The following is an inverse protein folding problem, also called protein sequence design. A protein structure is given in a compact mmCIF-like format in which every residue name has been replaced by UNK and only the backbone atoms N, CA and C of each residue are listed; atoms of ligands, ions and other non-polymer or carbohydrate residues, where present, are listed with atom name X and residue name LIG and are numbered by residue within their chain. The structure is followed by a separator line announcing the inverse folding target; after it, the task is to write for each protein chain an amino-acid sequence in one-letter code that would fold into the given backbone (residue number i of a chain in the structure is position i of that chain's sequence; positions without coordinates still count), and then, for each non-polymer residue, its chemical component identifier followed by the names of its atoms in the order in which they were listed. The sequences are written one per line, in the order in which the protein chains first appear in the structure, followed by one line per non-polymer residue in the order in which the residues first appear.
data_IF_038474860050
#
_entry.id   IF_038474860050
#
_cell.length_a   1.000
_cell.length_b   1.000
_cell.length_c   1.000
_cell.angle_alpha   90.00
_cell.angle_beta   90.00
_cell.angle_gamma   90.00
#
_symmetry.space_group_name_H-M   'P 1'
#
loop_
_entity.id
_entity.type
_entity.pdbx_description
1 polymer ?
#
# COMPACT_ATOMS: atom_id res chain seq x y z
N UNK A 1 28.20 42.50 30.03
CA UNK A 1 28.85 41.25 29.60
C UNK A 1 28.24 40.08 30.30
N UNK A 2 27.74 39.20 29.24
CA UNK A 2 27.05 37.70 29.91
C UNK A 2 25.34 37.57 29.26
N UNK A 3 25.65 37.00 27.88
CA UNK A 3 25.49 36.00 26.95
C UNK A 3 24.05 35.37 27.33
N UNK A 4 23.33 35.43 26.19
CA UNK A 4 23.03 34.50 25.12
C UNK A 4 22.39 33.05 25.97
N UNK A 5 21.20 32.97 25.94
CA UNK A 5 20.61 31.65 26.27
C UNK A 5 19.41 31.56 25.26
N UNK A 6 18.86 32.07 24.02
CA UNK A 6 17.90 31.84 23.74
C UNK A 6 17.67 30.19 23.23
N UNK A 7 17.24 29.42 24.39
CA UNK A 7 16.39 28.10 24.02
C UNK A 7 15.25 28.50 23.09
N UNK A 8 15.77 28.40 21.89
CA UNK A 8 15.30 27.46 20.48
C UNK A 8 14.34 26.40 21.06
N UNK A 9 13.11 26.69 21.53
CA UNK A 9 12.12 25.51 21.68
C UNK A 9 11.38 25.59 20.15
N UNK A 10 12.21 24.49 19.64
CA UNK A 10 11.22 24.43 18.33
C UNK A 10 9.81 23.06 18.39
N UNK A 11 8.58 24.13 18.65
CA UNK A 11 7.51 23.46 19.05
C UNK A 11 6.28 23.28 17.70
N UNK A 12 6.31 21.68 17.73
CA UNK A 12 5.50 21.46 16.91
C UNK A 12 4.54 20.80 16.97
N UNK A 13 3.26 21.44 15.88
CA UNK A 13 1.76 21.15 16.03
C UNK A 13 1.64 20.31 14.77
N UNK A 14 0.49 19.58 15.16
CA UNK A 14 -0.30 18.70 13.87
C UNK A 14 -1.35 19.73 13.33
N UNK A 15 -1.37 19.73 11.93
CA UNK A 15 -2.32 20.77 11.04
C UNK A 15 -3.46 20.70 11.12
N UNK A 16 -4.14 20.29 12.57
CA UNK A 16 -5.91 20.08 13.19
C UNK A 16 -6.17 21.56 13.22
N UNK A 17 -7.05 22.17 12.22
CA UNK A 17 -8.60 22.95 12.96
C UNK A 17 -8.82 21.69 14.27
N UNK A 18 -9.34 22.45 15.38
CA UNK A 18 -9.89 21.79 16.62
C UNK A 18 -10.88 21.21 16.01
N UNK A 19 -11.61 20.23 16.22
CA UNK A 19 -12.87 19.50 16.40
C UNK A 19 -12.31 18.77 17.85
N UNK A 20 -14.29 19.62 18.24
CA UNK A 20 -14.19 19.19 19.48
C UNK A 20 -15.01 17.59 19.25
N UNK A 21 -14.83 16.73 19.30
CA UNK A 21 -15.21 15.69 19.87
C UNK A 21 -15.17 14.73 20.95
N UNK A 22 -15.84 14.56 21.38
CA UNK A 22 -15.94 13.92 22.72
C UNK A 22 -16.70 12.31 22.43
N UNK A 23 -16.34 11.23 21.64
CA UNK A 23 -16.40 10.20 21.93
C UNK A 23 -15.64 9.02 21.95
N UNK A 24 -15.97 7.55 22.29
CA UNK A 24 -14.92 7.00 22.39
C UNK A 24 -13.93 7.00 21.25
N UNK A 25 -12.70 7.26 21.44
CA UNK A 25 -11.70 6.63 21.13
C UNK A 25 -11.09 5.72 21.02
N UNK A 26 -11.43 5.35 19.46
CA UNK A 26 -9.75 3.82 19.19
C UNK A 26 -8.70 4.57 19.57
N UNK A 27 -7.74 3.98 20.77
CA UNK A 27 -7.04 5.42 20.78
C UNK A 27 -5.84 4.71 19.86
N UNK A 28 -5.73 5.45 18.37
CA UNK A 28 -4.81 5.30 17.72
C UNK A 28 -3.56 5.43 18.35
N UNK A 29 -3.13 5.07 19.10
CA UNK A 29 -1.58 4.61 20.47
C UNK A 29 -1.14 3.29 19.05
N UNK A 30 -0.06 3.74 19.22
CA UNK A 30 1.35 3.12 18.82
C UNK A 30 1.27 1.63 18.87
N UNK A 31 0.78 1.21 20.01
CA UNK A 31 0.72 -0.62 20.30
C UNK A 31 -0.48 -0.77 18.96
N UNK A 32 -1.42 -0.18 19.05
CA UNK A 32 -2.43 -0.18 18.88
C UNK A 32 -2.15 -0.43 16.87
N UNK A 33 -1.45 0.76 16.53
CA UNK A 33 -1.25 0.96 15.39
C UNK A 33 0.09 -0.34 14.96
N UNK A 34 0.96 -0.47 15.46
CA UNK A 34 1.64 -1.19 15.17
C UNK A 34 1.24 -2.72 15.50
N UNK A 35 0.06 -2.98 16.13
CA UNK A 35 -0.44 -4.65 15.81
C UNK A 35 -0.85 -4.35 14.32
N UNK A 36 -1.69 -3.33 13.90
CA UNK A 36 -2.41 -2.63 12.96
C UNK A 36 -1.73 -2.90 11.86
N UNK A 37 -0.25 -2.62 11.72
CA UNK A 37 0.71 -2.53 10.95
C UNK A 37 1.20 -4.09 10.58
N UNK A 38 1.10 -4.94 11.48
CA UNK A 38 1.39 -6.38 11.54
C UNK A 38 0.50 -7.24 11.00
N UNK A 39 -0.70 -6.71 11.26
CA UNK A 39 -1.82 -8.17 11.07
C UNK A 39 -2.82 -7.42 9.39
N UNK A 40 -2.63 -6.17 9.43
CA UNK A 40 -3.53 -5.78 7.93
C UNK A 40 -3.18 -5.49 6.84
N UNK A 41 -3.66 -6.42 5.97
CA UNK A 41 -3.03 -6.42 4.60
C UNK A 41 -2.96 -5.82 3.73
N UNK A 42 -3.99 -4.04 4.11
CA UNK A 42 -3.40 -3.28 3.59
C UNK A 42 -1.87 -2.31 3.97
N UNK A 43 -1.55 -2.64 5.22
CA UNK A 43 -0.77 -1.74 5.98
C UNK A 43 0.47 -2.19 5.12
N UNK A 44 0.71 -3.82 5.22
CA UNK A 44 1.49 -4.53 4.46
C UNK A 44 1.51 -4.21 2.98
N UNK A 45 0.54 -3.96 2.17
CA UNK A 45 0.52 -3.49 1.19
C UNK A 45 1.48 -1.86 0.82
N UNK A 46 1.05 -1.43 1.99
CA UNK A 46 2.07 0.05 1.42
C UNK A 46 3.50 0.26 1.89
N UNK A 47 3.42 -0.90 2.63
CA UNK A 47 4.97 -0.98 3.47
C UNK A 47 5.83 -1.85 1.92
N UNK A 48 4.96 -2.33 0.91
CA UNK A 48 5.37 -3.63 -0.32
C UNK A 48 6.45 -2.19 -1.29
N UNK A 49 7.43 -2.89 -1.49
CA UNK A 49 8.46 -1.83 -2.30
C UNK A 49 7.70 -1.94 -4.12
N UNK A 50 6.81 -3.09 -3.60
CA UNK A 50 6.10 -2.80 -5.33
C UNK A 50 4.63 -2.30 -5.26
N UNK A 51 4.02 -1.84 -3.87
CA UNK A 51 3.26 -0.87 -3.59
C UNK A 51 2.31 -0.62 -4.84
N UNK A 52 3.14 0.63 -5.76
CA UNK A 52 2.54 1.44 -6.92
C UNK A 52 1.80 0.67 -8.04
N UNK A 53 2.99 -0.59 -8.05
CA UNK A 53 2.20 -1.68 -9.21
C UNK A 53 1.32 -2.59 -8.84
N UNK A 54 1.33 -2.53 -7.91
CA UNK A 54 0.45 -3.79 -7.06
C UNK A 54 -1.34 -2.46 -7.29
N UNK A 55 -1.07 -1.79 -6.52
CA UNK A 55 -2.27 -0.28 -6.16
C UNK A 55 -2.85 0.44 -7.71
N UNK A 56 -1.87 0.60 -8.29
CA UNK A 56 -2.22 0.83 -10.07
C UNK A 56 -2.87 0.04 -10.66
N UNK A 57 -2.26 -1.01 -11.08
CA UNK A 57 -2.99 -2.36 -11.68
C UNK A 57 -4.23 -2.99 -10.86
N UNK A 58 -4.48 -3.05 -9.55
CA UNK A 58 -5.87 -3.20 -9.28
C UNK A 58 -7.01 -2.21 -9.33
N UNK A 59 -6.76 -1.08 -9.06
CA UNK A 59 -7.43 -0.01 -9.73
C UNK A 59 -7.79 0.24 -10.98
N UNK A 60 -6.74 -0.37 -11.64
CA UNK A 60 -7.28 0.09 -13.34
C UNK A 60 -7.90 -1.35 -13.49
N UNK A 61 -8.11 -2.66 -13.21
CA UNK A 61 -8.62 -3.54 -13.53
C UNK A 61 -9.85 -3.92 -12.86
N UNK A 62 -9.96 -3.84 -11.74
CA UNK A 62 -11.23 -4.19 -10.78
C UNK A 62 -11.77 -2.61 -10.45
N UNK A 63 -10.86 -1.66 -9.90
CA UNK A 63 -12.23 -0.40 -9.00
C UNK A 63 -12.99 0.44 -10.27
N UNK A 64 -11.73 0.61 -11.50
CA UNK A 64 -12.19 1.61 -12.48
C UNK A 64 -13.50 0.62 -12.82
N UNK A 65 -13.14 0.03 -13.74
CA UNK A 65 -14.70 -0.52 -14.32
C UNK A 65 -15.60 -1.26 -13.72
N UNK A 66 -15.01 -1.00 -12.05
CA UNK A 66 -16.28 -1.95 -11.03
C UNK A 66 -16.09 -3.47 -11.21
N UNK A 67 -15.67 -4.01 -11.88
CA UNK A 67 -15.43 -5.71 -11.92
C UNK A 67 -14.84 -6.44 -10.58
N UNK A 68 -15.59 -7.33 -10.06
CA UNK A 68 -15.39 -7.55 -9.06
C UNK A 68 -14.22 -8.99 -9.34
N UNK A 69 -14.82 -9.65 -10.33
CA UNK A 69 -14.29 -11.51 -11.18
C UNK A 69 -13.91 -10.91 -12.59
N UNK A 70 -12.59 -11.68 -12.27
CA UNK A 70 -11.42 -11.72 -13.45
C UNK A 70 -11.22 -13.12 -13.83
N UNK A 71 -11.28 -12.99 -15.09
CA UNK A 71 -10.66 -15.14 -15.41
C UNK A 71 -9.22 -14.89 -15.27
N UNK A 72 -8.50 -16.01 -14.57
CA UNK A 72 -7.04 -16.12 -14.30
C UNK A 72 -6.22 -15.47 -15.73
N UNK A 73 -6.78 -16.08 -16.63
CA UNK A 73 -6.16 -15.86 -18.08
C UNK A 73 -6.17 -14.49 -18.18
N UNK A 74 -6.90 -14.01 -18.61
CA UNK A 74 -7.12 -12.35 -18.54
C UNK A 74 -6.39 -11.42 -17.80
N UNK A 75 -6.37 -12.03 -16.55
CA UNK A 75 -5.47 -11.20 -15.42
C UNK A 75 -4.45 -11.13 -15.36
N UNK A 76 -3.93 -12.31 -15.87
CA UNK A 76 -2.43 -12.47 -16.28
C UNK A 76 -1.75 -11.97 -17.02
N UNK A 77 -2.79 -12.03 -18.32
CA UNK A 77 -2.25 -10.84 -19.44
C UNK A 77 -2.07 -9.53 -19.25
N UNK A 78 -3.31 -8.92 -19.30
CA UNK A 78 -3.08 -7.82 -18.10
C UNK A 78 -2.16 -7.54 -17.57
N UNK A 79 -1.68 -8.04 -16.91
CA UNK A 79 -0.36 -8.11 -15.89
C UNK A 79 1.15 -8.18 -16.36
N UNK A 80 0.97 -8.90 -17.08
CA UNK A 80 1.83 -8.92 -18.24
C UNK A 80 2.44 -7.68 -19.22
N UNK A 81 1.62 -7.38 -19.66
CA UNK A 81 1.42 -5.90 -20.52
C UNK A 81 1.88 -4.87 -20.01
N UNK A 82 1.56 -4.65 -18.48
CA UNK A 82 1.53 -3.56 -17.64
C UNK A 82 3.34 -3.87 -17.43
N UNK A 83 3.82 -5.11 -17.16
CA UNK A 83 4.89 -5.74 -16.22
C UNK A 83 5.75 -5.76 -17.44
N UNK A 84 5.70 -5.86 -18.68
CA UNK A 84 6.39 -5.17 -19.70
C UNK A 84 6.50 -3.45 -19.95
N UNK A 85 5.80 -2.78 -20.19
CA UNK A 85 5.56 -1.30 -20.28
C UNK A 85 6.34 -0.75 -19.20
N UNK A 86 6.75 -1.37 -18.16
CA UNK A 86 7.18 -0.97 -16.82
C UNK A 86 8.70 -1.31 -16.62
N UNK A 87 9.19 -2.62 -17.76
CA UNK A 87 10.37 -3.51 -17.94
C UNK A 87 10.96 -2.39 -18.36
N UNK A 88 10.34 -1.54 -19.67
CA UNK A 88 10.87 -1.01 -20.97
C UNK A 88 11.29 0.31 -19.82
N UNK A 89 10.47 1.30 -19.38
CA UNK A 89 10.80 2.32 -18.58
C UNK A 89 12.11 2.12 -17.31
N UNK A 90 11.65 1.21 -16.52
CA UNK A 90 12.57 1.28 -15.38
C UNK A 90 13.55 0.34 -15.76
N UNK A 91 13.83 -0.44 -16.52
CA UNK A 91 14.92 -1.78 -17.38
C UNK A 91 13.85 -3.06 -16.51
N UNK A 92 15.31 -4.34 -17.41
CA UNK A 92 14.29 -5.73 -17.31
C UNK A 92 14.35 -6.22 -15.62
N UNK A 93 15.27 -5.50 -15.54
CA UNK A 93 15.38 -5.83 -13.45
C UNK A 93 14.48 -5.76 -12.62
N UNK A 94 13.45 -4.78 -12.95
CA UNK A 94 12.94 -3.86 -11.86
C UNK A 94 11.52 -4.87 -11.17
N UNK A 95 11.14 -5.49 -12.58
CA UNK A 95 10.39 -6.66 -11.76
C UNK A 95 10.58 -7.80 -12.86
N UNK A 96 11.65 -8.72 -12.03
CA UNK A 96 12.01 -9.68 -13.04
C UNK A 96 11.04 -11.27 -12.91
N UNK A 97 10.14 -11.63 -12.09
CA UNK A 97 8.81 -12.65 -11.87
C UNK A 97 7.97 -12.23 -12.92
N UNK A 98 7.38 -13.65 -13.12
CA UNK A 98 6.05 -13.23 -14.35
C UNK A 98 5.07 -13.20 -13.85
N UNK A 99 3.89 -12.94 -13.85
CA UNK A 99 2.85 -12.08 -13.80
C UNK A 99 2.37 -13.33 -12.92
N UNK A 100 2.01 -14.85 -13.36
CA UNK A 100 1.41 -15.61 -12.38
C UNK A 100 1.93 -15.80 -11.13
N UNK A 101 3.14 -15.64 -11.20
CA UNK A 101 3.91 -15.63 -10.20
C UNK A 101 3.60 -14.64 -8.49
N UNK A 102 3.63 -12.87 -9.64
CA UNK A 102 3.25 -11.71 -8.79
C UNK A 102 1.63 -12.19 -8.27
N UNK A 103 0.60 -12.61 -9.46
CA UNK A 103 -0.35 -12.83 -8.78
C UNK A 103 -1.20 -14.38 -7.66
N UNK A 104 0.27 -15.02 -7.68
CA UNK A 104 0.16 -16.14 -6.91
C UNK A 104 0.47 -15.43 -5.64
N UNK A 105 1.69 -14.45 -5.47
CA UNK A 105 2.12 -13.79 -4.02
C UNK A 105 0.96 -13.10 -3.60
N UNK A 106 -0.03 -12.23 -4.23
CA UNK A 106 -0.92 -11.41 -3.71
C UNK A 106 -2.11 -12.09 -3.22
N UNK A 107 -2.30 -13.43 -4.07
CA UNK A 107 -3.46 -14.34 -3.21
C UNK A 107 -2.52 -15.06 -2.21
N UNK A 108 -1.77 -15.04 -1.82
CA UNK A 108 -0.70 -16.05 -0.79
C UNK A 108 -1.22 -15.27 0.29
N UNK A 109 -1.71 -16.15 1.49
CA UNK A 109 -2.48 -16.23 2.54
C UNK A 109 -1.90 -15.18 3.61
N UNK A 110 -0.18 -14.72 3.23
CA UNK A 110 0.06 -13.45 3.72
C UNK A 110 0.25 -12.80 2.97
N UNK A 111 -0.56 -12.46 2.29
CA UNK A 111 -1.05 -10.92 1.73
C UNK A 111 -2.47 -10.61 1.50
N UNK A 112 -3.13 -11.69 1.29
CA UNK A 112 -4.49 -11.73 0.81
C UNK A 112 -4.64 -10.33 -0.21
N UNK A 113 -4.46 -10.14 -0.91
CA UNK A 113 -4.75 -8.57 -1.65
C UNK A 113 -5.83 -9.11 -2.58
N UNK A 114 -5.64 -10.72 -2.88
CA UNK A 114 -6.29 -11.37 -4.01
C UNK A 114 -7.02 -12.40 -3.68
N UNK A 115 -8.39 -12.97 -3.71
CA UNK A 115 -8.90 -14.29 -3.96
C UNK A 115 -8.95 -14.96 -4.83
N UNK A 116 -8.73 -16.53 -4.73
CA UNK A 116 -9.04 -17.04 -5.45
C UNK A 116 -10.21 -18.01 -5.46
N UNK A 117 -11.06 -17.80 -6.15
CA UNK A 117 -12.00 -18.73 -5.92
C UNK A 117 -11.81 -19.78 -7.43
N UNK A 118 -11.53 -21.36 -6.19
CA UNK A 118 -11.36 -22.86 -7.23
C UNK A 118 -12.32 -23.26 -7.59
#
# INVERSE_FOLDING_TARGET
MRVHGGRNHSEYAINRKPFETEGPSMSLDFSTLDLLRQNHPAWRLLNSPHAPLVVSFLHRVFIKPNERVIAQADLVEKLEDELFALRERLGAEAFPKAALDYLNDWAGNDKGWLRKFY
#
